data_IF_411307463033
#
_entry.id   IF_411307463033
#
_cell.length_a   1.000
_cell.length_b   1.000
_cell.length_c   1.000
_cell.angle_alpha   90.00
_cell.angle_beta   90.00
_cell.angle_gamma   90.00
#
_symmetry.space_group_name_H-M   'P 1'
#
loop_
_entity.id
_entity.type
_entity.pdbx_description
1 polymer ?
#
# COMPACT_ATOMS: atom_id res chain seq x y z
N UNK A 1 -29.68 -12.31 6.28
CA UNK A 1 -29.35 -10.91 7.38
C UNK A 1 -27.80 -10.89 7.74
N UNK A 2 -26.99 -11.27 6.74
CA UNK A 2 -25.31 -11.46 7.24
C UNK A 2 -24.71 -9.99 5.91
N UNK A 3 -25.75 -9.17 4.69
CA UNK A 3 -24.73 -8.43 3.95
C UNK A 3 -25.35 -7.21 4.28
N UNK A 4 -26.13 -6.78 5.62
CA UNK A 4 -26.70 -5.52 5.56
C UNK A 4 -25.20 -4.68 5.87
N UNK A 5 -24.83 -3.57 4.98
CA UNK A 5 -24.25 -2.46 5.24
C UNK A 5 -24.03 -1.99 6.83
N UNK A 6 -25.13 -1.93 7.41
CA UNK A 6 -24.90 -1.42 8.87
C UNK A 6 -24.51 -2.40 9.89
N UNK A 7 -25.15 -4.08 9.63
CA UNK A 7 -24.52 -4.41 10.65
C UNK A 7 -22.70 -5.26 10.65
N UNK A 8 -22.08 -4.63 9.06
CA UNK A 8 -20.79 -4.76 8.82
C UNK A 8 -20.07 -3.48 9.73
N UNK A 9 -20.55 -2.49 9.83
CA UNK A 9 -19.89 -1.09 10.36
C UNK A 9 -20.01 -1.50 11.74
N UNK A 10 -20.84 -2.32 12.17
CA UNK A 10 -21.00 -2.23 13.74
C UNK A 10 -19.96 -3.63 14.28
N UNK A 11 -20.03 -4.36 13.29
CA UNK A 11 -18.98 -5.67 13.50
C UNK A 11 -17.26 -4.68 13.36
N UNK A 12 -16.74 -3.64 12.29
CA UNK A 12 -15.82 -3.09 12.44
C UNK A 12 -15.95 -2.22 13.52
N UNK A 13 -16.62 -2.12 14.17
CA UNK A 13 -16.78 -1.53 15.36
C UNK A 13 -16.63 -2.08 17.07
N UNK A 14 -17.17 -3.29 16.58
CA UNK A 14 -16.89 -4.43 17.80
C UNK A 14 -15.83 -4.88 17.99
N UNK A 15 -14.66 -4.87 16.56
CA UNK A 15 -13.44 -5.27 16.54
C UNK A 15 -12.32 -4.44 17.24
N UNK A 16 -12.94 -2.91 17.21
CA UNK A 16 -12.04 -1.91 17.58
C UNK A 16 -12.45 -2.28 19.39
N UNK A 17 -13.51 -2.58 19.83
CA UNK A 17 -13.81 -2.51 21.22
C UNK A 17 -12.66 -3.75 21.70
N UNK A 18 -12.51 -5.26 21.42
CA UNK A 18 -12.15 -6.20 21.42
C UNK A 18 -10.36 -6.13 21.79
N UNK A 19 -10.15 -5.51 20.27
CA UNK A 19 -8.79 -4.96 20.64
C UNK A 19 -8.54 -3.96 21.52
N UNK A 20 -9.48 -3.34 22.03
CA UNK A 20 -8.78 -2.31 23.22
C UNK A 20 -8.89 -3.14 24.89
N UNK A 21 -9.92 -3.95 24.43
CA UNK A 21 -9.81 -5.19 25.86
C UNK A 21 -8.79 -5.87 25.83
N UNK A 22 -7.90 -6.33 24.66
CA UNK A 22 -6.73 -7.03 24.49
C UNK A 22 -7.38 -8.29 24.35
N UNK A 23 -8.57 -8.82 23.97
CA UNK A 23 -9.36 -9.69 23.52
C UNK A 23 -8.85 -10.20 21.65
N UNK A 24 -7.68 -9.98 21.82
CA UNK A 24 -7.58 -10.62 19.92
C UNK A 24 -7.79 -11.49 19.63
N UNK A 25 -8.09 -12.79 20.07
CA UNK A 25 -8.97 -13.92 19.39
C UNK A 25 -9.97 -13.95 18.93
N UNK A 26 -10.91 -12.82 19.56
CA UNK A 26 -12.44 -12.45 19.17
C UNK A 26 -12.39 -11.14 18.28
N UNK A 27 -11.36 -10.95 18.37
CA UNK A 27 -11.15 -9.44 17.50
C UNK A 27 -11.12 -10.07 16.07
N UNK A 28 -10.16 -11.27 16.09
CA UNK A 28 -9.82 -11.88 14.77
C UNK A 28 -10.83 -12.73 14.46
N UNK A 29 -11.63 -13.02 15.04
CA UNK A 29 -12.74 -14.16 14.04
C UNK A 29 -14.00 -13.40 13.95
N UNK A 30 -14.10 -12.02 14.26
CA UNK A 30 -14.99 -10.99 13.42
C UNK A 30 -14.37 -10.28 12.32
N UNK A 31 -12.86 -10.03 12.49
CA UNK A 31 -12.39 -9.38 11.37
C UNK A 31 -11.98 -10.14 10.22
N UNK A 32 -11.69 -11.89 10.36
CA UNK A 32 -11.51 -12.26 9.16
C UNK A 32 -13.51 -12.78 8.71
N UNK A 33 -14.39 -12.68 9.37
CA UNK A 33 -15.43 -12.91 9.16
C UNK A 33 -16.11 -11.82 8.30
N UNK A 34 -15.74 -9.96 8.98
CA UNK A 34 -15.91 -8.95 8.11
C UNK A 34 -15.55 -8.94 6.91
N UNK A 35 -14.18 -9.40 6.49
CA UNK A 35 -13.40 -9.47 5.80
C UNK A 35 -13.88 -10.24 4.41
N UNK A 36 -14.30 -11.93 4.92
CA UNK A 36 -14.74 -12.68 4.30
C UNK A 36 -16.07 -12.00 2.61
N UNK A 37 -16.55 -11.58 3.90
CA UNK A 37 -18.03 -10.76 3.33
C UNK A 37 -17.88 -10.00 2.94
N UNK A 38 -16.63 -9.03 2.51
CA UNK A 38 -16.21 -8.40 1.43
C UNK A 38 -14.72 -7.87 1.25
N UNK A 39 -14.17 -8.97 0.36
CA UNK A 39 -12.90 -9.52 -0.12
C UNK A 39 -12.42 -8.38 -0.49
N UNK A 40 -13.08 -7.41 -1.29
CA UNK A 40 -12.23 -6.09 -2.16
C UNK A 40 -11.84 -4.73 -1.17
N UNK A 41 -12.42 -4.79 0.33
CA UNK A 41 -12.30 -3.91 1.23
C UNK A 41 -11.02 -3.85 1.98
N UNK A 42 -10.06 -2.79 1.63
CA UNK A 42 -9.17 -2.63 2.28
C UNK A 42 -8.93 -2.23 3.43
N UNK A 43 -9.75 -1.74 3.96
CA UNK A 43 -9.64 -1.20 5.65
C UNK A 43 -9.85 -2.48 6.41
N UNK A 44 -10.85 -3.40 5.80
CA UNK A 44 -11.16 -4.88 6.35
C UNK A 44 -10.06 -5.91 6.29
N UNK A 45 -9.54 -6.00 4.97
CA UNK A 45 -8.33 -6.79 5.00
C UNK A 45 -6.98 -6.21 5.98
N UNK A 46 -6.64 -4.94 6.04
CA UNK A 46 -5.61 -4.34 7.02
C UNK A 46 -5.78 -4.97 8.25
N UNK A 47 -7.12 -4.37 8.71
CA UNK A 47 -7.89 -4.91 9.98
C UNK A 47 -7.42 -6.31 10.13
N UNK A 48 -7.68 -7.56 9.44
CA UNK A 48 -7.85 -8.90 10.06
C UNK A 48 -6.36 -8.99 9.71
N UNK A 49 -5.67 -8.73 8.50
CA UNK A 49 -4.05 -8.78 8.66
C UNK A 49 -3.12 -8.35 10.00
N UNK A 50 -3.23 -7.39 10.69
CA UNK A 50 -2.59 -7.21 11.49
C UNK A 50 -2.86 -7.51 12.79
N UNK A 51 -4.23 -8.18 12.83
CA UNK A 51 -4.34 -8.61 14.47
C UNK A 51 -3.77 -10.09 14.47
N UNK A 52 -4.30 -10.57 13.12
CA UNK A 52 -3.03 -12.01 12.42
C UNK A 52 -1.65 -11.74 12.66
N UNK A 53 -1.21 -10.76 12.64
CA UNK A 53 0.21 -10.34 12.40
C UNK A 53 0.61 -10.84 13.49
N UNK A 54 0.03 -9.49 14.72
CA UNK A 54 0.06 -9.55 16.20
C UNK A 54 0.04 -10.82 16.62
N UNK A 55 -0.89 -12.19 16.38
CA UNK A 55 -0.62 -13.07 17.19
C UNK A 55 0.28 -13.79 16.36
N UNK A 56 0.77 -13.60 15.61
CA UNK A 56 1.80 -14.96 14.79
C UNK A 56 1.56 -16.02 13.77
N UNK A 57 -0.18 -15.90 13.53
CA UNK A 57 -0.63 -16.42 12.48
C UNK A 57 0.19 -16.49 11.32
N UNK A 58 1.38 -16.20 10.78
CA UNK A 58 1.96 -15.81 10.01
C UNK A 58 1.41 -16.79 8.43
N UNK A 59 0.69 -17.98 8.43
CA UNK A 59 0.43 -19.01 7.31
C UNK A 59 -1.20 -18.51 7.07
N UNK A 60 -2.02 -17.53 7.73
CA UNK A 60 -3.21 -17.26 7.83
C UNK A 60 -2.90 -15.60 7.25
N UNK A 61 -2.03 -15.48 7.63
CA UNK A 61 -1.85 -13.68 7.07
C UNK A 61 -1.76 -14.01 5.22
N UNK A 62 -0.90 -14.67 4.95
CA UNK A 62 -0.19 -15.33 3.63
C UNK A 62 -1.55 -15.30 2.65
N UNK A 63 -2.36 -16.21 3.30
CA UNK A 63 -3.87 -16.89 2.88
C UNK A 63 -5.06 -15.40 2.64
N UNK A 64 -4.89 -14.14 3.81
CA UNK A 64 -6.01 -13.38 3.72
C UNK A 64 -4.73 -12.11 2.48
N UNK A 65 -3.69 -12.23 2.61
CA UNK A 65 -2.89 -11.74 1.19
C UNK A 65 -3.37 -12.36 -0.38
N UNK A 66 -3.78 -13.39 -0.07
CA UNK A 66 -4.15 -14.14 -1.33
C UNK A 66 -5.36 -13.75 -2.19
N UNK A 67 -6.21 -13.89 -1.18
CA UNK A 67 -7.70 -13.59 -0.72
C UNK A 67 -8.10 -11.96 -1.59
N UNK A 68 -7.03 -11.18 -0.84
CA UNK A 68 -7.30 -9.82 -1.31
C UNK A 68 -6.94 -9.54 -2.40
N UNK A 69 -6.22 -10.00 -2.71
CA UNK A 69 -4.86 -9.85 -4.38
C UNK A 69 -5.82 -10.15 -5.59
N UNK A 70 -6.38 -11.56 -5.02
CA UNK A 70 -7.44 -12.16 -6.28
C UNK A 70 -8.61 -11.61 -5.98
N UNK A 71 -9.48 -10.86 -5.06
CA UNK A 71 -10.70 -9.61 -5.21
C UNK A 71 -10.50 -8.22 -5.56
N UNK A 72 -9.36 -8.20 -5.55
CA UNK A 72 -8.83 -6.05 -5.41
C UNK A 72 -9.99 -5.74 -6.66
N UNK A 73 -10.47 -4.62 -6.41
CA UNK A 73 -11.62 -3.48 -7.00
C UNK A 73 -10.46 -2.92 -8.26
N UNK A 74 -10.42 -2.83 -9.50
CA UNK A 74 -9.89 -2.11 -10.02
C UNK A 74 -10.00 -0.58 -9.74
N UNK A 75 -11.14 0.07 -9.50
CA UNK A 75 -11.49 1.34 -8.51
C UNK A 75 -11.10 1.41 -7.64
N UNK A 76 -10.46 0.71 -6.80
CA UNK A 76 -10.00 1.23 -5.75
C UNK A 76 -9.06 2.20 -5.92
N UNK A 77 -9.25 3.30 -5.69
CA UNK A 77 -8.10 4.05 -5.63
C UNK A 77 -6.92 4.21 -4.74
N UNK A 78 -7.03 3.57 -3.19
CA UNK A 78 -6.16 2.72 -2.09
C UNK A 78 -5.64 1.80 -2.28
N UNK A 79 -5.56 0.84 -3.06
CA UNK A 79 -5.60 -0.48 -3.24
C UNK A 79 -4.03 -0.56 -3.38
N UNK A 80 -3.26 0.52 -3.08
CA UNK A 80 -1.66 0.99 -3.50
C UNK A 80 -1.28 0.82 -2.03
N UNK A 81 -1.98 1.48 -1.15
CA UNK A 81 -1.31 1.49 -0.12
C UNK A 81 -1.78 0.81 0.71
N UNK A 82 -3.04 0.40 0.62
CA UNK A 82 -3.57 -1.28 1.39
C UNK A 82 -2.12 -1.98 1.29
N UNK A 83 -1.60 -2.70 0.11
CA UNK A 83 -0.78 -3.58 -0.32
C UNK A 83 0.76 -2.85 0.27
N UNK A 84 1.05 -1.79 0.20
CA UNK A 84 2.41 -1.22 1.13
C UNK A 84 2.35 -1.66 2.82
N UNK A 85 0.88 -1.32 3.04
CA UNK A 85 0.86 -1.53 4.85
C UNK A 85 0.79 -3.22 5.04
N UNK A 86 0.31 -3.76 4.40
CA UNK A 86 0.50 -5.40 4.08
C UNK A 86 1.36 -5.75 3.99
N UNK A 87 2.58 -5.19 2.96
CA UNK A 87 3.82 -6.07 2.85
C UNK A 87 4.54 -5.36 4.03
N UNK A 88 4.91 -4.30 4.43
CA UNK A 88 5.41 -3.55 5.84
C UNK A 88 5.14 -5.00 7.15
N UNK A 89 3.98 -5.27 6.87
CA UNK A 89 3.52 -6.60 8.47
C UNK A 89 4.37 -8.08 8.04
N UNK A 90 4.33 -8.13 6.26
CA UNK A 90 5.05 -9.34 6.41
C UNK A 90 6.11 -8.94 6.70
N UNK A 91 7.03 -7.93 5.58
CA UNK A 91 8.59 -7.71 6.09
C UNK A 91 9.15 -7.13 7.67
N UNK A 92 8.36 -6.98 8.08
CA UNK A 92 8.43 -7.17 9.90
C UNK A 92 8.58 -8.38 10.16
N UNK A 93 7.43 -9.23 9.78
CA UNK A 93 7.73 -10.95 9.93
C UNK A 93 9.19 -11.72 9.05
N UNK A 94 9.18 -11.20 7.82
CA UNK A 94 10.77 -11.52 7.23
C UNK A 94 11.30 -11.06 8.09
N UNK A 95 12.20 -9.83 8.39
CA UNK A 95 12.80 -9.72 9.48
C UNK A 95 13.26 -10.58 10.27
N UNK A 96 12.20 -11.20 11.16
CA UNK A 96 13.03 -12.12 12.07
C UNK A 96 13.00 -13.72 11.57
N UNK A 97 13.06 -13.98 10.82
CA UNK A 97 13.74 -15.37 10.11
C UNK A 97 14.91 -15.44 10.14
N UNK A 98 15.71 -16.03 10.54
CA UNK A 98 16.77 -16.52 10.36
C UNK A 98 17.41 -17.13 8.84
N UNK A 99 16.41 -18.78 8.66
CA UNK A 99 17.00 -19.59 7.85
C UNK A 99 16.24 -18.93 6.46
N UNK A 100 16.90 -18.97 5.43
CA UNK A 100 17.18 -19.06 4.07
C UNK A 100 16.09 -19.88 3.62
N UNK A 101 15.66 -20.80 3.82
CA UNK A 101 14.21 -21.51 3.22
C UNK A 101 13.15 -20.66 3.26
N UNK A 102 13.05 -20.28 4.75
CA UNK A 102 11.95 -19.65 5.14
C UNK A 102 11.67 -18.41 4.59
N UNK A 103 13.10 -17.84 4.22
CA UNK A 103 12.86 -16.47 3.55
C UNK A 103 12.46 -16.68 2.51
N UNK A 104 12.92 -17.70 1.69
CA UNK A 104 12.68 -17.44 0.23
C UNK A 104 10.84 -18.12 0.00
N UNK A 105 10.66 -19.03 1.23
CA UNK A 105 8.87 -19.11 1.29
C UNK A 105 8.37 -17.78 1.18
N UNK A 106 8.47 -17.00 2.32
CA UNK A 106 7.82 -15.62 1.72
C UNK A 106 8.01 -14.89 0.81
N UNK A 107 9.58 -14.82 0.22
CA UNK A 107 9.23 -14.55 -1.12
C UNK A 107 8.75 -14.82 -2.39
N UNK A 108 8.15 -15.90 -2.16
CA UNK A 108 7.34 -16.67 -2.97
C UNK A 108 5.98 -16.24 -2.58
N UNK A 109 5.56 -16.03 -1.63
CA UNK A 109 4.09 -15.38 -0.88
C UNK A 109 4.33 -14.11 -1.50
N UNK A 110 5.16 -12.89 -1.78
CA UNK A 110 4.86 -12.01 -2.12
C UNK A 110 4.87 -11.92 -3.25
N UNK A 111 5.84 -12.47 -4.24
CA UNK A 111 5.78 -12.28 -5.77
C UNK A 111 4.54 -13.28 -6.26
N UNK A 112 3.44 -14.03 -5.51
CA UNK A 112 2.37 -14.93 -5.96
C UNK A 112 1.60 -13.33 -5.19
N UNK A 113 1.26 -13.00 -4.42
CA UNK A 113 0.73 -11.63 -4.03
C UNK A 113 0.26 -10.74 -5.57
N UNK A 114 1.72 -9.94 -6.24
CA UNK A 114 1.71 -9.29 -6.39
C UNK A 114 1.26 -9.95 -8.19
N UNK A 115 1.26 -11.16 -8.52
CA UNK A 115 0.64 -11.75 -9.50
C UNK A 115 -0.74 -12.14 -9.44
N UNK A 116 -0.99 -12.16 -8.68
CA UNK A 116 -3.06 -12.07 -8.30
C UNK A 116 -3.29 -10.87 -8.32
N UNK A 117 -2.58 -9.56 -7.98
CA UNK A 117 -3.19 -8.53 -8.22
C UNK A 117 -2.63 -7.79 -9.38
N UNK A 118 -1.93 -8.28 -10.13
CA UNK A 118 -1.86 -7.59 -11.69
C UNK A 118 -2.61 -8.22 -12.19
N UNK A 119 -3.79 -9.34 -12.02
CA UNK A 119 -4.47 -10.31 -13.06
C UNK A 119 -6.00 -9.04 -13.11
N UNK A 120 -5.98 -8.23 -11.42
CA UNK A 120 -7.27 -7.51 -11.25
C UNK A 120 -7.45 -6.04 -11.58
N UNK A 121 -5.88 -5.45 -12.28
CA UNK A 121 -5.72 -4.36 -12.50
C UNK A 121 -5.36 -3.74 -13.53
N UNK A 122 -5.93 -2.56 -14.37
CA UNK A 122 -5.46 -1.83 -16.11
C UNK A 122 -4.30 -1.62 -16.04
N UNK A 123 -3.79 -1.40 -17.45
CA UNK A 123 -2.62 -1.38 -17.59
C UNK A 123 -1.49 -0.06 -17.16
N UNK A 124 -2.21 0.90 -16.65
CA UNK A 124 -1.32 1.86 -15.68
C UNK A 124 -1.30 1.59 -14.66
N UNK A 125 -2.30 0.89 -14.06
CA UNK A 125 -2.22 0.14 -12.50
C UNK A 125 -1.16 -0.77 -12.47
N UNK A 126 -0.89 -1.31 -13.81
CA UNK A 126 0.06 -2.50 -13.51
C UNK A 126 1.68 -1.90 -13.90
N UNK A 127 1.81 -0.98 -14.67
CA UNK A 127 3.22 -0.03 -14.35
C UNK A 127 3.54 -0.15 -12.91
N UNK A 128 2.48 0.90 -12.43
CA UNK A 128 2.51 0.97 -10.99
C UNK A 128 2.99 -0.04 -9.62
N UNK A 129 2.33 -1.52 -10.01
CA UNK A 129 2.62 -2.76 -9.32
C UNK A 129 3.75 -3.20 -9.84
N UNK A 130 4.26 -3.32 -10.42
CA UNK A 130 5.82 -3.66 -11.08
C UNK A 130 6.54 -2.66 -10.06
N UNK A 131 6.63 -1.05 -10.45
CA UNK A 131 7.26 -0.22 -9.69
C UNK A 131 7.55 -0.81 -8.11
N UNK A 132 5.86 -1.01 -7.65
CA UNK A 132 5.70 -1.31 -6.26
C UNK A 132 7.19 -2.34 -5.87
N UNK A 133 6.86 -3.39 -6.77
CA UNK A 133 7.36 -5.24 -6.56
C UNK A 133 8.63 -4.66 -6.47
N UNK A 134 9.10 -3.89 -7.16
CA UNK A 134 10.76 -3.49 -7.19
C UNK A 134 11.04 -2.89 -5.93
N UNK A 135 10.34 -1.88 -5.60
CA UNK A 135 10.70 -1.57 -4.13
C UNK A 135 10.64 -2.38 -2.83
N UNK A 136 9.41 -3.30 -3.08
CA UNK A 136 8.90 -4.15 -2.30
C UNK A 136 10.50 -5.04 -1.92
N UNK A 137 10.91 -5.62 -3.12
CA UNK A 137 12.17 -6.40 -3.00
C UNK A 137 13.77 -5.61 -2.73
N UNK A 138 13.83 -4.37 -2.88
CA UNK A 138 15.08 -3.69 -2.69
C UNK A 138 14.79 -3.50 -1.18
N UNK A 139 13.61 -3.25 -0.19
CA UNK A 139 13.67 -3.43 0.61
C UNK A 139 14.19 -4.93 1.73
N UNK A 140 13.65 -5.90 0.79
CA UNK A 140 13.93 -7.10 1.25
C UNK A 140 15.34 -7.59 1.39
N UNK A 141 15.78 -6.86 0.37
CA UNK A 141 17.21 -6.86 -0.11
C UNK A 141 18.45 -6.01 0.92
N UNK A 142 17.88 -5.37 0.98
CA UNK A 142 18.45 -4.22 2.51
C UNK A 142 18.27 -5.22 3.78
N UNK A 143 17.37 -5.96 4.00
CA UNK A 143 17.30 -6.76 5.26
C UNK A 143 18.16 -8.04 5.03
N UNK A 144 18.57 -7.97 4.12
CA UNK A 144 19.73 -9.59 3.95
C UNK A 144 20.99 -9.06 3.84
N UNK A 145 21.13 -7.56 4.04
CA UNK A 145 22.40 -7.10 3.69
C UNK A 145 22.90 -6.80 2.77
N UNK A 146 22.03 -6.99 1.30
CA UNK A 146 22.93 -6.78 0.03
C UNK A 146 22.60 -5.92 -0.81
N UNK A 147 22.84 -4.73 -0.13
CA UNK A 147 22.70 -3.49 -0.57
C UNK A 147 23.15 -2.82 -2.41
N UNK A 148 23.92 -3.68 -2.94
CA UNK A 148 24.22 -3.75 -4.34
C UNK A 148 22.76 -3.96 -5.19
N UNK A 149 22.54 -5.10 -5.01
CA UNK A 149 21.23 -5.80 -5.39
C UNK A 149 20.04 -4.93 -5.39
N UNK A 150 19.89 -4.85 -3.88
CA UNK A 150 18.87 -3.31 -3.69
C UNK A 150 18.63 -2.19 -4.49
N UNK A 151 20.52 -1.75 -4.58
CA UNK A 151 20.15 -0.19 -5.37
C UNK A 151 19.43 -0.63 -6.89
N UNK A 152 20.48 -1.74 -7.12
CA UNK A 152 19.82 -2.17 -8.51
C UNK A 152 18.13 -2.14 -9.05
N UNK A 153 17.75 -2.21 -7.46
CA UNK A 153 15.59 -2.97 -7.52
C UNK A 153 15.43 -1.33 -7.18
N UNK A 154 16.20 -0.59 -6.33
CA UNK A 154 15.62 1.06 -6.54
C UNK A 154 15.49 2.01 -7.89
N UNK A 155 16.60 1.78 -8.69
CA UNK A 155 16.41 2.20 -9.59
C UNK A 155 15.61 1.72 -11.10
N UNK A 156 15.66 0.37 -11.16
CA UNK A 156 14.58 -0.38 -11.55
C UNK A 156 13.27 -0.10 -11.15
N UNK A 157 12.06 0.06 -10.27
CA UNK A 157 11.55 0.91 -9.97
C UNK A 157 11.19 1.87 -10.61
N UNK A 158 12.43 3.30 -10.28
CA UNK A 158 11.86 4.27 -10.75
C UNK A 158 12.28 4.53 -12.31
N UNK A 159 12.71 3.46 -12.99
CA UNK A 159 12.89 3.74 -14.42
C UNK A 159 11.69 3.89 -14.97
N UNK A 160 10.53 3.30 -14.50
CA UNK A 160 9.26 3.18 -14.99
C UNK A 160 8.83 4.59 -15.49
N UNK A 161 9.24 5.73 -14.65
CA UNK A 161 8.55 6.58 -14.38
C UNK A 161 9.23 7.70 -14.96
N UNK A 162 10.92 7.35 -15.40
CA UNK A 162 11.56 8.35 -16.24
C UNK A 162 10.93 9.24 -17.00
N UNK A 163 10.31 8.96 -17.79
CA UNK A 163 9.57 9.75 -19.08
C UNK A 163 8.93 10.94 -18.51
N UNK A 164 8.25 10.26 -17.40
CA UNK A 164 6.76 11.19 -16.62
C UNK A 164 7.06 11.02 -15.62
N UNK A 165 8.01 11.49 -14.95
CA UNK A 165 8.45 11.57 -13.22
C UNK A 165 6.90 11.67 -12.11
N UNK A 166 6.30 13.26 -13.33
CA UNK A 166 4.49 13.17 -12.58
C UNK A 166 3.49 12.47 -12.73
N UNK A 167 3.96 11.47 -13.26
CA UNK A 167 2.98 10.05 -13.23
C UNK A 167 3.04 9.26 -11.93
N UNK A 168 4.28 9.40 -11.01
CA UNK A 168 4.35 8.23 -9.93
C UNK A 168 4.03 8.68 -8.54
N UNK A 169 3.37 7.34 -8.48
CA UNK A 169 2.06 7.37 -7.87
C UNK A 169 2.61 7.65 -6.08
N UNK A 170 2.05 8.77 -5.33
CA UNK A 170 2.45 9.22 -4.24
C UNK A 170 3.16 8.18 -3.27
N UNK A 171 2.56 6.82 -3.08
CA UNK A 171 2.28 5.85 -2.43
C UNK A 171 4.03 5.14 -2.44
N UNK A 172 3.97 5.52 -3.58
CA UNK A 172 5.44 5.20 -4.52
C UNK A 172 6.50 5.96 -3.98
N UNK A 173 6.50 7.19 -4.24
CA UNK A 173 7.77 8.37 -3.68
C UNK A 173 7.66 8.10 -2.22
N UNK A 174 7.13 7.79 -1.26
CA UNK A 174 7.07 8.17 0.30
C UNK A 174 8.06 6.80 0.29
N UNK A 175 8.25 5.49 -0.15
CA UNK A 175 8.74 4.71 -0.42
C UNK A 175 10.21 4.82 -0.81
N UNK A 176 10.23 5.80 -1.96
CA UNK A 176 11.38 5.74 -2.96
C UNK A 176 12.42 6.57 -2.10
N UNK A 177 12.05 7.68 -1.39
CA UNK A 177 12.91 9.13 -1.21
C UNK A 177 13.53 8.61 -0.08
N UNK A 178 13.03 8.02 1.01
CA UNK A 178 14.28 7.58 2.10
C UNK A 178 15.52 6.41 1.71
N UNK A 179 14.85 5.73 0.70
CA UNK A 179 15.93 4.54 -0.15
C UNK A 179 16.59 4.79 -1.11
N UNK A 180 17.01 6.31 -1.53
CA UNK A 180 17.70 7.29 -2.33
C UNK A 180 18.75 8.28 -1.42
N UNK A 181 17.75 8.30 -0.38
CA UNK A 181 18.94 8.98 0.83
C UNK A 181 19.73 8.14 0.84
N UNK A 182 19.34 7.02 1.12
CA UNK A 182 20.18 5.81 2.33
C UNK A 182 21.21 5.46 0.96
N UNK A 183 21.16 5.27 -0.31
CA UNK A 183 21.69 4.75 -1.42
C UNK A 183 22.65 6.40 -1.78
N UNK A 184 22.32 7.53 -1.07
CA UNK A 184 23.56 8.48 -1.58
C UNK A 184 22.84 9.23 -3.41
N UNK A 185 21.63 9.06 -3.67
CA UNK A 185 20.96 9.28 -5.24
C UNK A 185 20.35 10.70 -4.63
N UNK A 186 21.07 12.02 -3.99
CA UNK A 186 20.34 13.26 -3.82
C UNK A 186 19.89 14.05 -5.05
N UNK A 187 20.70 13.89 -6.00
CA UNK A 187 20.29 14.48 -7.44
C UNK A 187 18.84 14.02 -7.56
N UNK A 188 19.04 12.67 -7.88
CA UNK A 188 17.42 11.88 -8.37
C UNK A 188 16.18 12.39 -7.33
N UNK A 189 16.54 11.83 -5.78
CA UNK A 189 16.07 12.27 -4.82
C UNK A 189 15.11 14.28 -4.56
N UNK A 190 15.89 14.68 -5.03
CA UNK A 190 15.72 16.60 -5.04
C UNK A 190 14.53 16.40 -6.26
N UNK A 191 15.29 16.41 -7.63
CA UNK A 191 14.15 16.30 -8.42
C UNK A 191 12.74 15.72 -7.98
N UNK A 192 12.50 14.19 -7.66
CA UNK A 192 11.27 13.92 -7.42
C UNK A 192 10.70 14.80 -6.00
N UNK A 193 11.32 15.77 -5.25
CA UNK A 193 10.72 16.22 -4.56
C UNK A 193 10.13 17.34 -5.72
N UNK A 194 11.06 18.18 -5.98
CA UNK A 194 10.38 19.16 -6.68
C UNK A 194 9.06 19.04 -7.82
N UNK A 195 8.92 17.59 -8.21
CA UNK A 195 7.70 17.62 -8.61
C UNK A 195 6.73 17.40 -7.85
N UNK A 196 7.18 16.47 -6.62
CA UNK A 196 5.71 16.60 -5.86
C UNK A 196 5.20 18.16 -4.92
N UNK A 197 6.14 19.62 -4.80
CA UNK A 197 6.11 20.48 -4.89
C UNK A 197 5.40 21.16 -5.79
N UNK A 198 5.39 21.02 -7.34
CA UNK A 198 4.94 21.26 -8.53
C UNK A 198 3.20 20.93 -8.36
N UNK A 199 2.92 19.60 -8.25
CA UNK A 199 1.66 18.86 -7.98
C UNK A 199 0.89 19.55 -6.78
N UNK A 200 1.54 19.67 -6.34
CA UNK A 200 0.59 20.68 -4.95
C UNK A 200 0.42 22.03 -5.02
N UNK A 201 1.33 22.63 -5.89
CA UNK A 201 0.67 23.85 -6.25
C UNK A 201 -0.33 24.32 -7.67
N UNK A 202 -0.18 23.34 -8.23
CA UNK A 202 -1.50 23.20 -9.36
C UNK A 202 -2.50 22.65 -8.49
N UNK A 203 -2.61 21.77 -7.34
CA UNK A 203 -3.85 21.66 -6.90
C UNK A 203 -4.86 22.86 -6.47
N UNK A 204 -3.55 23.58 -5.81
CA UNK A 204 -4.29 24.70 -5.50
C UNK A 204 -4.39 26.57 -6.50
N UNK A 205 -4.55 26.23 -7.28
CA UNK A 205 -4.86 27.13 -8.08
C UNK A 205 -6.35 26.22 -9.35
N UNK A 206 -6.04 24.88 -8.86
CA UNK A 206 -7.93 25.11 -9.42
C UNK A 206 -9.01 25.08 -8.53
N UNK A 207 -8.52 25.18 -6.99
CA UNK A 207 -9.91 26.15 -6.61
C UNK A 207 -9.98 27.42 -6.37
N UNK A 208 -9.42 27.97 -6.82
CA UNK A 208 -9.10 29.10 -6.94
C UNK A 208 -10.34 29.79 -8.27
N UNK A 209 -10.73 28.97 -9.10
CA UNK A 209 -11.11 29.43 -9.98
C UNK A 209 -12.82 28.97 -9.50
N UNK A 210 -13.28 29.92 -8.69
CA UNK A 210 -14.68 30.45 -8.04
C UNK A 210 -14.55 31.63 -9.29
N UNK A 211 -15.18 32.05 -10.08
CA UNK A 211 -15.70 32.92 -10.82
C UNK A 211 -16.41 34.25 -10.18
N UNK A 212 -15.72 35.65 -9.41
CA UNK A 212 -16.33 36.29 -8.75
C UNK A 212 -17.91 36.81 -9.79
N UNK A 213 -18.77 36.77 -8.59
CA UNK A 213 -20.13 37.41 -9.12
C UNK A 213 -20.13 38.40 -8.97
N UNK A 214 -20.19 39.38 -10.02
CA UNK A 214 -20.23 40.89 -10.23
C UNK A 214 -21.95 40.91 -9.76
N UNK A 215 -21.39 41.63 -8.56
CA UNK A 215 -23.10 42.31 -8.27
C UNK A 215 -22.74 43.90 -8.20
N UNK A 216 -23.45 44.43 -8.92
CA UNK A 216 -23.52 45.88 -9.35
C UNK A 216 -23.27 47.01 -7.77
N UNK A 217 -23.28 48.35 -8.47
CA UNK A 217 -23.50 49.44 -8.45
C UNK A 217 -21.64 50.29 -7.58
N UNK A 218 -21.95 51.77 -7.66
CA UNK A 218 -23.20 53.19 -8.55
C UNK A 218 -21.64 54.15 -8.31
N UNK A 219 -23.02 55.46 -9.48
CA UNK A 219 -22.68 56.60 -9.56
C UNK A 219 -21.14 57.23 -10.61
N UNK A 220 -22.02 57.54 -11.90
CA UNK A 220 -21.42 59.24 -12.22
C UNK A 220 -22.64 59.43 -13.37
#
# INVERSE_FOLDING_TARGET
VTRNPLCLAAIDSLIGLYESLGQQRHALCLAKRAFSLTPSNGSRFLSASRITAKLGLFEDLYELGRTYAAHLSQTDAQWLNVLSSYVDLVSDHFKTLTHIHTKRKVLVQLNELCLLTQKQLGKEQQVNLLAFKQLMQCKLLLVESRAAEAHLKLLESLSYFYDIPTQMPIALLKQALPLLAFFGEFSIRRSLLGVINQSCSSVRLQECNIVPHEYDYPFS
#
